data_IF_013995772772
#
_entry.id   IF_013995772772
#
_cell.length_a   1.000
_cell.length_b   1.000
_cell.length_c   1.000
_cell.angle_alpha   90.00
_cell.angle_beta   90.00
_cell.angle_gamma   90.00
#
_symmetry.space_group_name_H-M   'P 1'
#
loop_
_entity.id
_entity.type
_entity.pdbx_description
1 polymer ?
#
# COMPACT_ATOMS: atom_id res chain seq x y z
N UNK A 1 -13.73 -32.24 15.78
CA UNK A 1 -13.12 -31.63 14.74
C UNK A 1 -14.12 -30.60 15.12
N UNK A 2 -12.62 -29.30 14.89
CA UNK A 2 -13.35 -28.17 15.40
C UNK A 2 -14.32 -27.69 14.34
N UNK A 3 -14.92 -26.75 14.25
CA UNK A 3 -16.36 -26.32 13.90
C UNK A 3 -16.10 -25.55 12.50
N UNK A 4 -16.95 -25.81 11.43
CA UNK A 4 -16.56 -25.28 10.38
C UNK A 4 -16.10 -23.58 10.28
N UNK A 5 -15.54 -23.32 9.78
CA UNK A 5 -15.11 -21.74 9.67
C UNK A 5 -15.79 -21.59 8.68
N UNK A 6 -16.41 -20.28 9.23
CA UNK A 6 -17.67 -19.09 8.08
C UNK A 6 -17.09 -19.36 7.25
N UNK A 7 -18.08 -19.46 5.41
CA UNK A 7 -17.17 -19.49 4.50
C UNK A 7 -16.66 -18.09 4.09
N UNK A 8 -16.75 -16.74 4.89
CA UNK A 8 -16.47 -15.36 4.50
C UNK A 8 -15.68 -14.73 5.65
N UNK A 9 -14.46 -15.73 6.27
CA UNK A 9 -13.10 -14.80 6.94
C UNK A 9 -12.74 -13.70 6.05
N UNK A 10 -13.14 -12.34 6.53
CA UNK A 10 -12.70 -11.13 6.27
C UNK A 10 -11.60 -11.05 7.33
N UNK A 11 -11.13 -10.04 7.37
CA UNK A 11 -9.87 -9.50 8.50
C UNK A 11 -11.05 -8.59 8.93
N UNK A 12 -10.54 -7.70 10.20
CA UNK A 12 -11.19 -6.27 10.00
C UNK A 12 -10.72 -5.52 9.14
N UNK A 13 -11.57 -4.45 9.23
CA UNK A 13 -11.26 -2.99 8.13
C UNK A 13 -9.91 -2.50 7.95
N UNK A 14 -9.22 -2.48 9.02
CA UNK A 14 -8.35 -1.87 9.19
C UNK A 14 -6.84 -2.56 8.99
N UNK A 15 -7.03 -3.98 8.72
CA UNK A 15 -5.99 -5.34 8.02
C UNK A 15 -6.52 -4.74 6.32
N UNK A 16 -7.36 -4.35 5.85
CA UNK A 16 -7.83 -5.05 4.61
C UNK A 16 -6.65 -4.58 3.35
N UNK A 17 -6.02 -3.15 3.58
CA UNK A 17 -5.21 -2.86 2.78
C UNK A 17 -3.49 -3.54 2.90
N UNK A 18 -3.61 -4.01 3.84
CA UNK A 18 -2.40 -5.04 4.06
C UNK A 18 -2.73 -6.28 3.50
N UNK A 19 -3.48 -6.84 3.59
CA UNK A 19 -4.10 -8.07 2.91
C UNK A 19 -4.45 -8.35 1.78
N UNK A 20 -4.86 -6.61 1.22
CA UNK A 20 -4.73 -6.57 -0.61
C UNK A 20 -3.51 -6.81 -1.03
N UNK A 21 -2.78 -6.59 -0.43
CA UNK A 21 -1.56 -6.34 -0.81
C UNK A 21 -0.67 -8.27 -0.98
N UNK A 22 -0.86 -8.44 0.23
CA UNK A 22 -0.75 -10.20 0.45
C UNK A 22 -0.85 -10.87 -0.87
N UNK A 23 -2.40 -10.83 -0.72
CA UNK A 23 -3.13 -11.40 -1.97
C UNK A 23 -2.84 -11.11 -3.58
N UNK A 24 -1.95 -10.13 -3.79
CA UNK A 24 -1.71 -9.46 -4.88
C UNK A 24 -0.64 -10.27 -5.62
N UNK A 25 0.06 -10.69 -4.34
CA UNK A 25 1.28 -11.83 -5.12
C UNK A 25 1.09 -12.92 -4.75
N UNK A 26 1.00 -14.15 -6.26
CA UNK A 26 0.88 -15.30 -6.48
C UNK A 26 1.61 -16.07 -5.41
N UNK A 27 2.96 -15.86 -4.64
CA UNK A 27 3.67 -16.10 -3.95
C UNK A 27 4.02 -16.07 -2.73
N UNK A 28 3.72 -17.44 -1.48
CA UNK A 28 3.07 -17.27 -0.14
C UNK A 28 4.09 -16.55 0.33
N UNK A 29 5.79 -17.01 0.07
CA UNK A 29 6.83 -16.14 0.85
C UNK A 29 6.81 -14.67 0.13
N UNK A 30 6.45 -14.24 -0.83
CA UNK A 30 6.78 -12.76 -1.49
C UNK A 30 5.60 -11.96 -0.46
N UNK A 31 3.97 -12.85 -1.20
CA UNK A 31 3.30 -12.03 -0.53
C UNK A 31 2.96 -11.69 1.27
N UNK A 32 3.67 -12.30 2.06
CA UNK A 32 4.12 -12.38 3.51
C UNK A 32 5.16 -10.99 3.86
N UNK A 33 5.99 -11.41 2.74
CA UNK A 33 7.33 -10.40 2.96
C UNK A 33 6.90 -8.71 2.34
N UNK A 34 5.89 -8.67 1.12
CA UNK A 34 5.34 -7.50 0.67
C UNK A 34 4.32 -6.88 2.13
N UNK A 35 3.82 -7.92 2.84
CA UNK A 35 2.70 -7.51 4.17
C UNK A 35 3.46 -6.62 4.94
N UNK A 36 4.96 -7.59 5.40
CA UNK A 36 5.73 -6.95 6.67
C UNK A 36 6.36 -5.70 5.96
N UNK A 37 6.22 -5.64 4.66
CA UNK A 37 6.95 -4.28 4.16
C UNK A 37 6.09 -2.99 3.72
N UNK A 38 4.52 -3.43 3.30
CA UNK A 38 3.85 -2.45 3.76
C UNK A 38 3.60 -1.87 4.93
N UNK A 39 3.56 -2.08 6.03
CA UNK A 39 4.01 -1.55 7.54
C UNK A 39 5.34 -0.75 8.26
N UNK A 40 6.47 -2.19 7.62
CA UNK A 40 7.70 -1.61 7.93
C UNK A 40 8.35 -0.37 7.30
N UNK A 41 7.67 0.04 5.69
CA UNK A 41 8.21 1.01 4.90
C UNK A 41 7.86 2.28 5.27
N UNK A 42 6.63 2.50 6.43
CA UNK A 42 6.65 3.87 7.29
C UNK A 42 7.53 4.40 8.29
N UNK A 43 8.32 3.29 8.68
CA UNK A 43 9.43 3.76 9.60
C UNK A 43 10.57 4.07 8.66
N UNK A 44 10.66 3.47 7.57
CA UNK A 44 11.53 4.29 6.57
C UNK A 44 11.64 5.28 6.07
N UNK A 45 9.64 5.84 5.88
CA UNK A 45 9.57 7.28 5.63
C UNK A 45 10.51 8.49 6.19
N UNK A 46 10.77 8.24 7.59
CA UNK A 46 12.12 9.84 8.00
C UNK A 46 13.37 9.66 7.33
N UNK A 47 13.51 8.18 6.88
CA UNK A 47 15.39 7.89 6.06
C UNK A 47 15.06 8.70 4.31
N UNK A 48 13.93 8.40 3.95
CA UNK A 48 13.30 8.64 2.92
C UNK A 48 13.44 10.00 2.75
N UNK A 49 12.69 10.69 3.45
CA UNK A 49 12.69 12.12 3.46
C UNK A 49 14.50 12.70 2.64
N UNK A 50 14.72 13.55 1.65
CA UNK A 50 15.47 13.99 1.48
C UNK A 50 15.28 15.55 1.15
N UNK A 51 14.42 16.17 1.20
CA UNK A 51 13.77 17.44 1.02
C UNK A 51 14.27 18.35 2.38
N UNK A 52 15.01 19.72 1.60
CA UNK A 52 15.49 20.29 3.11
C UNK A 52 14.33 20.88 3.63
N UNK A 53 13.29 20.91 3.35
CA UNK A 53 11.88 21.70 3.63
C UNK A 53 11.22 20.48 4.47
N UNK A 54 11.20 20.65 5.94
CA UNK A 54 10.57 19.92 6.66
C UNK A 54 8.56 19.30 6.37
N UNK A 55 8.19 20.85 5.95
CA UNK A 55 6.76 20.73 5.53
C UNK A 55 6.16 20.50 3.90
N UNK A 56 5.35 19.72 3.57
CA UNK A 56 4.96 19.61 2.37
C UNK A 56 4.46 20.76 1.73
N UNK A 57 3.90 21.56 2.80
CA UNK A 57 2.83 23.10 2.30
C UNK A 57 3.54 23.86 0.89
N UNK A 58 4.67 23.83 1.23
CA UNK A 58 5.19 24.73 -0.14
C UNK A 58 6.22 23.45 -1.18
N UNK A 59 5.44 22.30 -1.43
CA UNK A 59 5.69 21.31 -1.99
C UNK A 59 4.60 19.94 -3.27
N UNK A 60 4.14 21.38 -3.89
CA UNK A 60 3.34 20.76 -4.74
C UNK A 60 3.22 19.53 -5.36
N UNK A 61 4.43 19.18 -5.85
CA UNK A 61 4.30 17.77 -6.15
C UNK A 61 4.25 16.83 -5.25
N UNK A 62 5.02 16.71 -3.96
CA UNK A 62 4.58 16.42 -2.89
C UNK A 62 3.74 16.14 -2.19
N UNK A 63 2.61 17.11 -2.54
CA UNK A 63 1.29 17.29 -1.87
C UNK A 63 0.30 15.86 -2.86
N UNK A 64 1.09 16.44 -4.10
CA UNK A 64 0.07 15.59 -5.31
C UNK A 64 0.64 14.04 -4.80
N UNK A 65 1.36 13.67 -4.75
CA UNK A 65 2.21 12.89 -4.34
C UNK A 65 1.51 11.99 -2.94
N UNK A 66 1.04 12.57 -1.98
CA UNK A 66 0.61 12.41 -0.70
C UNK A 66 -0.73 11.85 -1.14
N UNK A 67 -1.57 12.53 -1.75
CA UNK A 67 -3.08 12.21 -1.77
C UNK A 67 -3.25 11.22 -2.57
N UNK A 68 -2.43 11.18 -3.56
CA UNK A 68 -2.44 9.96 -4.58
C UNK A 68 -2.06 8.71 -3.23
N UNK A 69 -1.12 8.33 -2.76
CA UNK A 69 -0.61 7.54 -1.68
C UNK A 69 -2.25 7.37 -1.18
N UNK A 70 -2.41 8.31 -0.50
CA UNK A 70 -3.87 8.34 0.17
C UNK A 70 -5.61 7.81 -0.69
N UNK A 71 -5.22 8.40 -1.75
CA UNK A 71 -6.51 7.54 -2.76
C UNK A 71 -5.90 5.98 -3.26
N UNK A 72 -4.90 5.77 -2.59
CA UNK A 72 -4.18 4.10 -3.65
C UNK A 72 -4.53 3.70 -1.89
N UNK A 73 -4.23 3.82 -0.66
CA UNK A 73 -4.80 2.95 0.59
C UNK A 73 -6.20 3.12 0.43
N UNK A 74 -6.88 3.81 0.27
CA UNK A 74 -8.90 3.59 0.23
C UNK A 74 -8.68 2.57 -1.16
N UNK A 75 -8.40 2.54 -2.07
CA UNK A 75 -8.29 1.67 -3.46
C UNK A 75 -7.82 0.11 -2.59
N UNK A 76 -6.48 -0.13 -1.94
CA UNK A 76 -6.47 -1.43 -1.50
C UNK A 76 -7.28 -1.53 -0.19
N UNK A 77 -8.17 -0.64 0.46
CA UNK A 77 -8.99 -1.07 1.48
C UNK A 77 -10.06 -1.71 0.86
N UNK A 78 -10.77 -1.12 -0.13
CA UNK A 78 -11.95 -1.31 -1.28
C UNK A 78 -11.36 -2.57 -1.37
N UNK A 79 -10.32 -2.69 -2.09
CA UNK A 79 -10.18 -4.40 -2.96
C UNK A 79 -10.21 -4.65 -2.06
N UNK A 80 -9.52 -5.18 -0.19
CA UNK A 80 -9.21 -5.89 0.65
C UNK A 80 -10.46 -6.86 0.78
N UNK A 81 -11.57 -5.87 0.55
CA UNK A 81 -12.90 -6.50 0.75
C UNK A 81 -13.73 -7.30 -0.16
N UNK A 82 -13.06 -7.09 -1.55
CA UNK A 82 -13.74 -7.43 -2.87
C UNK A 82 -13.25 -9.32 -2.77
N UNK A 83 -14.10 -9.62 -3.96
CA UNK A 83 -13.64 -11.50 -3.80
C UNK A 83 -12.52 -11.43 -4.62
N UNK A 84 -11.89 -12.45 -4.80
CA UNK A 84 -10.32 -12.44 -5.54
C UNK A 84 -10.56 -13.13 -7.27
N UNK A 85 -11.28 -12.23 -8.09
CA UNK A 85 -11.77 -12.35 -9.10
C UNK A 85 -11.28 -11.48 -10.59
N UNK A 86 -11.88 -11.57 -11.67
CA UNK A 86 -11.09 -10.76 -12.23
C UNK A 86 -12.23 -9.98 -12.36
N UNK A 87 -12.38 -8.09 -12.11
CA UNK A 87 -10.71 -7.21 -12.33
C UNK A 87 -10.23 -7.34 -10.63
N UNK A 88 -10.79 -7.66 -10.15
CA UNK A 88 -9.97 -7.14 -8.91
C UNK A 88 -8.77 -7.64 -8.74
N UNK A 89 -8.56 -8.70 -8.96
CA UNK A 89 -6.82 -9.23 -8.75
C UNK A 89 -5.90 -8.17 -9.28
N UNK A 90 -6.13 -7.68 -10.66
CA UNK A 90 -5.24 -6.49 -11.67
C UNK A 90 -5.25 -5.45 -11.10
N UNK A 91 -6.29 -4.94 -10.44
CA UNK A 91 -6.40 -3.48 -9.62
C UNK A 91 -5.59 -3.81 -8.48
N UNK A 92 -5.62 -5.02 -7.45
CA UNK A 92 -4.73 -4.78 -6.23
C UNK A 92 -3.33 -5.13 -6.77
N UNK A 93 -3.35 -5.42 -7.65
CA UNK A 93 -1.54 -5.77 -7.98
C UNK A 93 -0.99 -4.66 -8.47
N UNK A 94 -1.69 -3.85 -9.28
CA UNK A 94 -1.27 -2.53 -9.76
C UNK A 94 -1.23 -1.47 -8.63
N UNK A 95 -2.59 -1.26 -7.96
CA UNK A 95 -2.27 -0.75 -6.54
C UNK A 95 -1.33 -0.99 -5.38
N UNK A 96 -0.85 -2.35 -5.66
CA UNK A 96 0.19 -2.60 -4.55
C UNK A 96 1.79 -2.64 -5.32
N UNK A 97 1.59 -1.96 -6.46
CA UNK A 97 2.93 -1.99 -6.97
C UNK A 97 2.91 -0.16 -7.00
N UNK A 98 1.71 0.31 -7.40
CA UNK A 98 2.07 1.98 -6.83
C UNK A 98 2.01 2.91 -5.62
N UNK A 99 2.00 2.01 -4.38
CA UNK A 99 1.89 2.04 -3.41
C UNK A 99 3.55 1.99 -3.09
N UNK A 100 4.03 1.11 -3.26
CA UNK A 100 5.46 0.66 -2.93
C UNK A 100 5.97 1.48 -3.90
N UNK A 101 5.82 1.48 -4.78
CA UNK A 101 6.92 2.81 -6.16
C UNK A 101 6.65 4.37 -5.38
N UNK A 102 5.46 4.68 -4.81
CA UNK A 102 4.94 5.95 -4.73
C UNK A 102 6.14 6.24 -3.00
N UNK A 103 6.32 5.20 -2.21
CA UNK A 103 6.74 5.77 -1.56
C UNK A 103 8.91 5.39 -1.24
N UNK A 104 8.81 4.42 -2.12
CA UNK A 104 10.28 4.08 -2.33
C UNK A 104 11.01 4.97 -3.37
N UNK A 105 10.14 5.07 -4.19
CA UNK A 105 10.92 5.97 -5.14
C UNK A 105 10.43 7.89 -5.80
N UNK A 106 9.03 7.69 -5.68
CA UNK A 106 9.00 9.06 -6.05
C UNK A 106 9.19 9.86 -5.18
N UNK A 107 8.83 9.85 -4.01
CA UNK A 107 9.03 11.01 -2.59
C UNK A 107 10.17 11.20 -2.57
N UNK A 108 11.29 10.33 -2.23
CA UNK A 108 12.60 10.74 -2.38
C UNK A 108 13.31 11.68 -3.88
N UNK A 109 12.49 11.12 -4.69
CA UNK A 109 12.62 11.69 -6.15
C UNK A 109 12.17 13.05 -6.05
N UNK A 110 11.10 13.61 -5.69
CA UNK A 110 10.31 14.63 -5.69
C UNK A 110 10.86 15.63 -5.14
N UNK A 111 11.25 14.86 -3.56
CA UNK A 111 12.38 15.51 -2.66
C UNK A 111 13.72 16.04 -2.68
N UNK A 112 14.63 15.64 -3.96
CA UNK A 112 15.83 15.81 -4.50
C UNK A 112 15.26 17.17 -5.48
N UNK A 113 14.19 17.38 -6.59
CA UNK A 113 14.00 18.04 -7.30
C UNK A 113 12.62 19.50 -6.65
N UNK A 114 12.35 19.60 -4.94
CA UNK A 114 11.94 20.75 -5.03
C UNK A 114 12.52 20.57 -3.43
#
# INVERSE_FOLDING_TARGET
QPPSTPPHIKPEWYFLFAYAILRSIPNKLGGVLALAASVLILFLTPLLHKSKQRTMTFRPLSQFLFWTLVANLFILTWIGSQPVEHPFIIIGQLASFTYFTTILLLFPVTGALE
#
